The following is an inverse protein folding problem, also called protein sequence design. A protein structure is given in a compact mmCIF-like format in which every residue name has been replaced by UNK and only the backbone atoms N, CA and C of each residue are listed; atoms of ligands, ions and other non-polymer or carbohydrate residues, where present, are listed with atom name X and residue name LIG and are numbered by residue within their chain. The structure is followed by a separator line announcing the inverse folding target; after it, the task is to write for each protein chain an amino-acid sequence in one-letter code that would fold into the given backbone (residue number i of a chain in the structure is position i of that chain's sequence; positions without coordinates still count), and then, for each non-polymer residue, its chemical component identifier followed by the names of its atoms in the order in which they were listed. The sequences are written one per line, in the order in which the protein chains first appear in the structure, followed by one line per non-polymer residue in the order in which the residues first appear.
data_IF_586848861382
#
_entry.id   IF_586848861382
#
_cell.length_a   1.000
_cell.length_b   1.000
_cell.length_c   1.000
_cell.angle_alpha   90.00
_cell.angle_beta   90.00
_cell.angle_gamma   90.00
#
_symmetry.space_group_name_H-M   'P 1'
#
loop_
_entity.id
_entity.type
_entity.pdbx_description
1 polymer ?
#
# COMPACT_ATOMS: atom_id res chain seq x y z
N UNK A 1 39.56 6.53 15.45
CA UNK A 1 37.86 7.27 15.21
C UNK A 1 37.42 7.02 13.69
N UNK A 2 39.16 6.76 12.34
CA UNK A 2 38.28 7.14 11.58
C UNK A 2 37.19 5.70 10.61
N UNK A 3 37.15 4.84 11.43
CA UNK A 3 36.50 3.92 11.36
C UNK A 3 35.27 3.64 11.42
N UNK A 4 35.00 4.60 12.69
CA UNK A 4 33.69 4.66 13.11
C UNK A 4 32.22 5.55 12.18
N UNK A 5 33.31 6.67 11.72
CA UNK A 5 32.81 7.33 10.44
C UNK A 5 32.04 6.75 9.50
N UNK A 6 32.74 5.68 8.97
CA UNK A 6 32.21 5.06 7.87
C UNK A 6 31.32 3.79 7.95
N UNK A 7 31.33 3.23 8.54
CA UNK A 7 30.15 2.33 9.66
C UNK A 7 28.73 3.30 9.21
N UNK A 8 28.91 4.35 10.32
CA UNK A 8 27.69 5.12 10.47
C UNK A 8 26.81 5.93 8.98
N UNK A 9 28.18 6.12 8.40
CA UNK A 9 27.36 6.50 6.76
C UNK A 9 27.09 5.28 5.91
N UNK A 10 27.36 4.15 6.13
CA UNK A 10 26.73 3.29 5.50
C UNK A 10 25.26 2.56 6.01
N UNK A 11 24.90 2.99 7.33
CA UNK A 11 23.98 2.59 8.01
C UNK A 11 22.63 3.86 7.09
N UNK A 12 23.03 4.91 7.38
CA UNK A 12 22.17 6.19 6.38
C UNK A 12 21.71 5.89 5.16
N UNK A 13 22.61 5.40 4.48
CA UNK A 13 22.41 5.38 2.81
C UNK A 13 21.65 4.30 2.54
N UNK A 14 20.49 2.93 3.29
CA UNK A 14 19.73 2.41 3.17
C UNK A 14 18.41 2.69 3.88
N UNK A 15 18.24 3.78 3.74
CA UNK A 15 16.14 4.20 3.37
C UNK A 15 15.86 3.89 2.44
N UNK A 16 15.84 3.28 1.39
CA UNK A 16 15.38 2.76 0.34
C UNK A 16 14.32 2.03 0.83
N UNK A 17 13.28 2.21 0.01
CA UNK A 17 11.75 1.86 0.31
C UNK A 17 11.47 1.14 -1.13
N UNK A 18 10.72 -0.44 -0.78
CA UNK A 18 10.21 -1.42 -1.66
C UNK A 18 9.28 0.08 -2.79
N UNK A 19 9.05 -0.11 -4.03
CA UNK A 19 8.47 0.34 -5.02
C UNK A 19 7.39 -0.35 -4.86
N UNK A 20 6.12 -0.07 -4.84
CA UNK A 20 4.15 -0.66 -4.87
C UNK A 20 3.69 -0.29 -5.94
N UNK A 21 3.05 -1.10 -6.81
CA UNK A 21 2.44 0.05 -7.60
C UNK A 21 0.94 -1.00 -7.81
N UNK A 22 0.11 -0.31 -7.53
CA UNK A 22 -1.08 -1.35 -7.94
C UNK A 22 -1.75 -0.82 -9.48
N UNK A 23 -1.40 -2.26 -9.90
CA UNK A 23 -1.83 -2.07 -11.37
C UNK A 23 -3.55 -2.29 -11.72
N UNK A 24 -4.51 -3.13 -10.37
CA UNK A 24 -5.58 -3.06 -10.61
C UNK A 24 -6.21 -2.99 -9.29
N UNK A 25 -7.12 -1.97 -8.94
CA UNK A 25 -8.18 -1.35 -9.80
C UNK A 25 -7.56 -0.52 -11.15
N UNK A 26 -8.19 -0.38 -12.31
CA UNK A 26 -7.89 0.27 -12.76
C UNK A 26 -8.12 2.35 -12.34
N UNK A 27 -7.54 2.95 -12.56
CA UNK A 27 -7.32 3.97 -11.59
C UNK A 27 -8.58 5.17 -12.36
N UNK A 28 -9.53 5.43 -11.26
CA UNK A 28 -10.91 6.16 -12.14
C UNK A 28 -12.22 5.64 -11.92
N UNK A 29 -11.98 3.76 -12.01
CA UNK A 29 -12.73 3.56 -11.88
C UNK A 29 -13.75 3.55 -10.88
N UNK A 30 -15.54 3.55 -10.92
CA UNK A 30 -16.22 3.16 -10.03
C UNK A 30 -16.74 1.90 -10.00
N UNK A 31 -16.59 1.43 -8.47
CA UNK A 31 -16.97 0.18 -7.94
C UNK A 31 -18.03 0.16 -6.74
N UNK A 32 -19.42 -0.40 -7.21
CA UNK A 32 -20.66 -0.43 -6.22
C UNK A 32 -19.83 -0.88 -5.28
N UNK A 33 -20.62 -0.30 -4.00
CA UNK A 33 -20.23 -1.36 -2.46
C UNK A 33 -21.44 -2.52 -2.79
N UNK A 34 -20.67 -3.39 -1.86
CA UNK A 34 -21.01 -4.83 -1.98
C UNK A 34 -20.67 -5.76 -3.04
N UNK A 35 -19.97 -5.62 -4.14
CA UNK A 35 -19.51 -5.90 -5.37
C UNK A 35 -18.10 -6.13 -4.98
N UNK A 36 -17.43 -7.23 -5.23
CA UNK A 36 -15.97 -7.89 -5.32
C UNK A 36 -14.77 -6.94 -5.92
N UNK A 37 -14.33 -6.70 -5.76
CA UNK A 37 -12.95 -6.18 -6.65
C UNK A 37 -11.64 -7.01 -6.37
N UNK A 38 -11.04 -6.99 -7.32
CA UNK A 38 -9.68 -7.50 -7.08
C UNK A 38 -8.17 -6.45 -7.43
N UNK A 39 -7.37 -6.92 -6.01
CA UNK A 39 -6.78 -5.66 -6.09
C UNK A 39 -5.12 -6.24 -6.37
N UNK A 40 -4.39 -5.87 -7.67
CA UNK A 40 -3.39 -6.68 -7.94
C UNK A 40 -2.48 -5.49 -8.00
N UNK A 41 -1.20 -5.58 -7.58
CA UNK A 41 -0.02 -4.81 -6.97
C UNK A 41 1.26 -6.10 -7.43
N UNK A 42 2.44 -5.00 -7.95
CA UNK A 42 3.48 -5.30 -8.31
C UNK A 42 4.60 -4.68 -7.24
N UNK A 43 5.91 -5.22 -7.32
CA UNK A 43 7.34 -4.12 -6.98
C UNK A 43 8.23 -4.35 -8.15
N UNK A 44 8.99 -3.24 -8.56
CA UNK A 44 9.91 -3.10 -9.16
C UNK A 44 11.09 -3.72 -9.48
N UNK A 45 11.08 -5.10 -8.50
CA UNK A 45 12.43 -5.83 -8.21
C UNK A 45 13.79 -4.86 -7.76
N UNK A 46 13.39 -3.80 -7.33
CA UNK A 46 14.72 -3.13 -7.05
C UNK A 46 14.97 -3.29 -5.58
N UNK A 47 15.70 -3.80 -5.04
CA UNK A 47 16.16 -3.63 -3.69
C UNK A 47 16.17 -2.65 -3.30
N UNK A 48 15.34 -2.40 -2.00
CA UNK A 48 14.83 -3.56 -1.27
C UNK A 48 14.01 -4.07 -1.80
N UNK A 49 13.68 -5.18 -1.89
CA UNK A 49 11.93 -5.67 -2.93
C UNK A 49 10.94 -5.60 -1.43
N UNK A 50 10.00 -5.95 -1.56
CA UNK A 50 8.61 -5.80 -1.00
C UNK A 50 8.83 -6.71 -0.23
N UNK A 51 9.16 -8.34 -0.44
CA UNK A 51 9.30 -9.41 0.06
C UNK A 51 10.63 -9.52 1.54
N UNK A 52 11.31 -8.66 1.56
CA UNK A 52 12.27 -8.29 2.26
C UNK A 52 11.56 -8.25 4.00
N UNK A 53 10.18 -7.44 4.10
CA UNK A 53 9.52 -7.25 4.56
C UNK A 53 8.82 -8.09 5.24
N UNK A 54 8.72 -8.51 7.03
CA UNK A 54 8.05 -9.67 7.36
C UNK A 54 6.50 -9.65 6.81
N UNK A 55 5.61 -8.21 6.81
CA UNK A 55 4.28 -8.51 6.83
C UNK A 55 3.83 -6.99 6.49
N UNK A 56 2.68 -7.01 5.32
CA UNK A 56 1.52 -5.52 5.57
C UNK A 56 0.60 -5.66 5.96
N UNK A 57 -0.37 -4.35 6.13
CA UNK A 57 -1.65 -4.13 6.43
C UNK A 57 -2.00 -3.56 4.77
N UNK A 58 -3.17 -3.82 4.14
CA UNK A 58 -3.63 -3.40 3.41
C UNK A 58 -4.77 -2.69 3.92
N UNK A 59 -5.28 -1.58 3.56
CA UNK A 59 -6.15 -0.80 3.62
C UNK A 59 -7.16 -0.30 2.50
N UNK A 60 -8.31 0.10 2.24
CA UNK A 60 -9.35 1.01 1.40
C UNK A 60 -9.31 2.15 2.16
N UNK A 61 -8.45 3.04 1.41
CA UNK A 61 -8.64 4.83 1.84
C UNK A 61 -9.98 5.44 1.09
N UNK A 62 -10.28 6.56 1.74
CA UNK A 62 -11.30 7.56 1.15
C UNK A 62 -11.39 8.45 1.47
N UNK A 63 -11.68 9.77 0.74
CA UNK A 63 -10.92 11.12 0.95
C UNK A 63 -10.46 11.91 -0.09
N UNK A 64 -9.93 13.18 0.44
CA UNK A 64 -9.39 14.32 -0.67
C UNK A 64 -8.19 13.81 -0.74
N UNK A 65 -7.66 15.01 -1.21
CA UNK A 65 -6.13 14.93 -2.24
C UNK A 65 -4.54 14.93 -0.85
N UNK A 66 -4.69 15.35 0.40
CA UNK A 66 -4.05 15.30 1.46
C UNK A 66 -4.13 14.21 2.66
N UNK A 67 -3.15 14.05 3.40
CA UNK A 67 -3.33 13.15 4.31
C UNK A 67 -4.27 13.77 5.32
N UNK A 68 -4.58 15.10 5.47
CA UNK A 68 -5.14 14.93 6.53
C UNK A 68 -6.73 15.28 6.58
N UNK A 69 -6.97 14.58 4.76
CA UNK A 69 -8.28 14.42 4.50
C UNK A 69 -8.62 13.10 4.03
N UNK A 70 -7.74 11.99 4.09
CA UNK A 70 -8.45 10.95 3.79
C UNK A 70 -8.05 10.36 5.27
N UNK A 71 -9.20 9.29 5.00
CA UNK A 71 -9.60 8.30 6.16
C UNK A 71 -9.53 6.95 5.36
N UNK A 72 -9.34 6.05 6.69
CA UNK A 72 -9.54 4.02 6.02
C UNK A 72 -10.91 4.13 6.11
N UNK A 73 -11.27 3.91 4.47
CA UNK A 73 -12.76 2.98 4.90
C UNK A 73 -13.43 1.86 5.32
N UNK A 74 -12.07 0.84 4.99
CA UNK A 74 -12.09 -0.35 5.15
C UNK A 74 -10.61 -0.74 5.34
N UNK A 75 -10.15 -1.85 6.51
CA UNK A 75 -9.19 -3.00 6.45
C UNK A 75 -9.14 -3.89 5.59
N UNK A 76 -8.45 -4.24 4.44
CA UNK A 76 -8.61 -5.43 3.65
C UNK A 76 -7.99 -7.11 4.23
N UNK A 77 -6.64 -6.45 4.99
CA UNK A 77 -6.06 -7.49 5.28
C UNK A 77 -5.02 -6.69 6.35
N UNK A 78 -4.90 -7.38 7.49
CA UNK A 78 -4.18 -7.08 8.76
C UNK A 78 -3.15 -8.01 9.24
N UNK A 79 -1.70 -7.75 9.00
CA UNK A 79 -0.57 -8.63 9.78
C UNK A 79 -0.35 -9.91 8.39
N UNK A 80 -0.29 -9.60 6.89
CA UNK A 80 -0.53 -10.85 5.89
C UNK A 80 1.47 -11.31 5.85
N UNK A 81 1.56 -12.31 5.83
CA UNK A 81 3.49 -12.41 5.37
C UNK A 81 2.98 -11.62 3.83
N UNK A 82 4.63 -11.60 3.64
CA UNK A 82 4.74 -11.24 1.86
C UNK A 82 5.03 -12.31 1.07
N UNK A 83 4.70 -12.80 0.31
CA UNK A 83 5.03 -13.74 -0.89
C UNK A 83 5.33 -13.29 -1.92
N UNK A 84 6.87 -12.85 -2.18
CA UNK A 84 6.96 -12.71 -3.44
C UNK A 84 7.01 -11.48 -4.27
N UNK A 85 7.41 -10.80 -4.99
CA UNK A 85 7.11 -9.29 -5.57
C UNK A 85 5.90 -9.02 -5.91
N UNK A 86 4.84 -9.42 -6.09
CA UNK A 86 3.83 -9.19 -6.62
C UNK A 86 2.84 -9.98 -5.85
N UNK A 87 1.22 -9.90 -6.14
CA UNK A 87 0.12 -9.98 -5.01
C UNK A 87 -1.13 -9.56 -5.40
N UNK A 88 -2.24 -10.40 -5.41
CA UNK A 88 -3.52 -10.19 -5.66
C UNK A 88 -4.37 -11.00 -4.47
N UNK A 89 -5.14 -9.64 -4.61
CA UNK A 89 -6.55 -9.97 -2.80
C UNK A 89 -8.08 -9.96 -3.74
N UNK A 90 -8.66 -10.77 -4.01
CA UNK A 90 -10.18 -10.29 -3.30
C UNK A 90 -11.22 -9.78 -3.01
N UNK A 91 -11.49 -8.81 -2.76
CA UNK A 91 -12.15 -7.86 -1.31
C UNK A 91 -13.84 -7.66 -1.67
N UNK A 92 -14.26 -7.57 -1.19
CA UNK A 92 -15.57 -6.82 -1.59
C UNK A 92 -15.76 -5.53 -0.81
N UNK A 93 -16.58 -4.74 -1.37
CA UNK A 93 -16.92 -3.07 -1.06
C UNK A 93 -17.30 -3.32 -0.15
N UNK A 94 -17.14 -2.41 1.10
CA UNK A 94 -19.05 -2.43 2.25
C UNK A 94 -19.58 -1.69 1.24
N UNK A 95 -20.77 -2.23 1.49
CA UNK A 95 -22.05 -1.16 1.56
C UNK A 95 -21.77 0.95 2.30
N UNK A 96 -21.02 0.67 3.07
CA UNK A 96 -20.71 1.51 3.83
C UNK A 96 -19.52 2.56 3.32
N UNK A 97 -18.94 1.86 2.72
CA UNK A 97 -17.43 2.79 2.29
C UNK A 97 -17.80 3.73 0.69
N UNK A 98 -17.50 4.88 1.15
CA UNK A 98 -18.09 5.92 0.09
C UNK A 98 -18.95 6.66 0.31
N UNK A 99 -19.91 6.73 1.97
CA UNK A 99 -20.56 8.25 2.48
C UNK A 99 -20.10 9.25 1.87
N UNK A 100 -20.96 10.00 0.57
CA UNK A 100 -20.49 11.36 -0.09
C UNK A 100 -19.97 12.28 1.31
N UNK A 101 -18.02 11.85 1.39
CA UNK A 101 -17.16 13.30 1.87
C UNK A 101 -17.80 14.43 0.69
N UNK A 102 -18.55 15.16 1.16
CA UNK A 102 -18.49 16.35 0.38
C UNK A 102 -17.42 17.47 -0.35
N UNK A 103 -16.98 16.83 -2.13
CA UNK A 103 -15.88 17.77 -2.29
C UNK A 103 -15.94 19.15 -2.02
N UNK A 104 -15.22 19.42 -0.91
CA UNK A 104 -15.21 21.03 -0.48
C UNK A 104 -14.81 21.93 -1.64
#
# INVERSE_FOLDING_TARGET
MRFQVLTALATLAATAFADVEFTSPAAGVQIPGGTAMTITWTDDGTSPTIDQFSAYTLNLMAGGATSASVAVAATIKTNVAYVGTTGTITFTVPLTAGKTSTNG
#
